data_IF_407233889801
#
_entry.id   IF_407233889801
#
_cell.length_a   1.000
_cell.length_b   1.000
_cell.length_c   1.000
_cell.angle_alpha   90.00
_cell.angle_beta   90.00
_cell.angle_gamma   90.00
#
_symmetry.space_group_name_H-M   'P 1'
#
loop_
_entity.id
_entity.type
_entity.pdbx_description
1 polymer ?
#
# COMPACT_ATOMS: atom_id res chain seq x y z
N UNK A 1 8.88 8.63 2.73
CA UNK A 1 8.31 7.57 1.87
C UNK A 1 8.79 7.74 0.59
N UNK A 2 9.26 7.04 -0.42
CA UNK A 2 9.40 7.75 -1.69
C UNK A 2 8.25 7.77 -2.39
N UNK A 3 8.62 8.64 -3.04
CA UNK A 3 7.54 9.64 -4.48
C UNK A 3 6.42 8.29 -4.94
N UNK A 4 7.11 7.07 -5.75
CA UNK A 4 6.35 6.14 -5.92
C UNK A 4 5.27 5.43 -5.02
N UNK A 5 6.02 4.96 -3.55
CA UNK A 5 5.24 4.43 -2.72
C UNK A 5 3.85 4.92 -2.30
N UNK A 6 3.96 6.36 -1.99
CA UNK A 6 3.15 7.75 -1.94
C UNK A 6 2.17 7.44 -2.87
N UNK A 7 2.35 7.36 -4.27
CA UNK A 7 1.51 7.45 -5.80
C UNK A 7 1.07 5.91 -5.92
N UNK A 8 1.45 4.74 -5.34
CA UNK A 8 0.95 3.19 -5.16
C UNK A 8 0.07 3.58 -3.68
N UNK A 9 0.06 4.25 -2.78
CA UNK A 9 -0.56 4.17 -2.00
C UNK A 9 -1.97 5.27 -1.86
N UNK A 10 -1.86 6.28 -2.66
CA UNK A 10 -3.10 6.85 -3.32
C UNK A 10 -3.94 6.40 -4.22
N UNK A 11 -3.27 6.21 -5.31
CA UNK A 11 -3.85 5.89 -6.65
C UNK A 11 -3.90 4.01 -6.58
N UNK A 12 -4.07 3.31 -5.85
CA UNK A 12 -3.98 1.87 -5.85
C UNK A 12 -4.87 1.63 -4.22
N UNK A 13 -3.96 1.79 -3.50
CA UNK A 13 -4.85 1.02 -2.53
C UNK A 13 -5.40 2.20 -1.27
N UNK A 14 -5.92 3.32 -1.46
CA UNK A 14 -6.96 4.13 -1.42
C UNK A 14 -7.72 4.16 -2.63
N UNK A 15 -7.47 4.05 -3.69
CA UNK A 15 -8.39 4.23 -4.89
C UNK A 15 -9.91 3.49 -4.91
N UNK A 16 -10.32 4.21 -5.27
CA UNK A 16 -11.92 3.45 -5.18
C UNK A 16 -11.70 2.21 -6.99
N UNK A 17 -10.56 3.13 -7.68
CA UNK A 17 -10.31 2.00 -9.07
C UNK A 17 -9.29 1.94 -9.66
N UNK A 18 -8.31 0.79 -8.88
CA UNK A 18 -7.04 0.95 -8.71
C UNK A 18 -6.99 0.02 -10.20
N UNK A 19 -5.99 0.62 -11.05
CA UNK A 19 -5.54 0.03 -12.24
C UNK A 19 -3.91 -0.12 -12.29
N UNK A 20 -4.10 -1.84 -12.61
CA UNK A 20 -2.06 -1.98 -11.97
C UNK A 20 -1.82 -1.83 -12.99
N UNK A 21 -2.28 -1.79 -14.39
CA UNK A 21 -1.33 -1.87 -15.70
C UNK A 21 -0.83 -0.12 -16.12
N UNK A 22 -1.84 0.92 -15.22
CA UNK A 22 -1.36 2.16 -15.33
C UNK A 22 0.09 2.42 -14.64
N UNK A 23 -0.13 1.83 -13.55
CA UNK A 23 1.02 2.32 -12.27
C UNK A 23 2.37 0.89 -12.95
N UNK A 24 2.48 0.39 -13.50
CA UNK A 24 3.19 -0.61 -14.32
C UNK A 24 3.55 -0.16 -15.15
N UNK A 25 3.00 1.15 -16.20
CA UNK A 25 3.93 1.62 -17.30
C UNK A 25 4.03 2.60 -16.84
N UNK A 26 3.65 3.56 -15.65
CA UNK A 26 4.76 4.82 -15.13
C UNK A 26 5.41 4.46 -14.79
N UNK A 27 5.99 3.10 -13.62
CA UNK A 27 6.97 3.18 -13.18
C UNK A 27 8.12 2.11 -14.27
N UNK A 28 7.64 1.69 -15.29
CA UNK A 28 8.40 0.12 -15.89
C UNK A 28 8.83 -1.17 -15.13
N UNK A 29 7.85 -0.66 -13.85
CA UNK A 29 7.80 -2.14 -13.50
C UNK A 29 6.57 -3.29 -13.87
N UNK A 30 7.39 -4.61 -13.52
CA UNK A 30 5.36 -5.67 -13.73
C UNK A 30 4.78 -5.63 -12.79
N UNK A 31 3.45 -6.22 -12.99
CA UNK A 31 2.42 -6.15 -11.98
C UNK A 31 2.60 -6.75 -11.04
N UNK A 32 3.45 -7.63 -10.88
CA UNK A 32 4.05 -8.78 -9.40
C UNK A 32 4.43 -7.49 -9.19
N UNK A 33 5.50 -6.71 -9.38
CA UNK A 33 6.42 -6.04 -8.30
C UNK A 33 5.90 -4.92 -7.97
N UNK A 34 4.29 -4.39 -8.78
CA UNK A 34 3.39 -3.22 -8.22
C UNK A 34 2.98 -4.10 -6.92
N UNK A 35 2.43 -5.20 -6.74
CA UNK A 35 1.59 -6.02 -5.88
C UNK A 35 2.67 -6.05 -4.60
N UNK A 36 4.23 -6.45 -5.12
CA UNK A 36 4.99 -6.48 -3.55
C UNK A 36 4.97 -5.29 -3.05
N UNK A 37 5.45 -3.98 -3.82
CA UNK A 37 5.53 -2.51 -3.36
C UNK A 37 4.42 -2.51 -2.66
N UNK A 38 3.15 -2.77 -2.72
CA UNK A 38 1.96 -2.57 -2.37
C UNK A 38 1.62 -3.41 -0.76
N UNK A 39 2.19 -4.61 -0.54
CA UNK A 39 2.45 -5.52 0.04
C UNK A 39 2.93 -4.83 1.45
N UNK A 40 4.30 -4.28 1.18
CA UNK A 40 5.36 -3.71 1.88
C UNK A 40 4.73 -2.37 2.88
N UNK A 41 3.98 -1.39 1.59
CA UNK A 41 3.07 -0.52 1.98
C UNK A 41 2.31 -0.51 3.37
N UNK A 42 1.58 -1.70 2.99
CA UNK A 42 0.59 -1.85 4.06
C UNK A 42 0.93 -2.34 4.81
N UNK A 43 1.87 -3.46 5.03
CA UNK A 43 2.99 -3.55 6.49
C UNK A 43 3.18 -2.49 7.41
N UNK A 44 3.61 -1.72 6.66
CA UNK A 44 4.15 -0.28 6.99
C UNK A 44 3.31 0.20 7.98
N UNK A 45 1.66 0.24 6.97
CA UNK A 45 0.69 1.19 7.34
C UNK A 45 0.44 0.64 8.63
N UNK A 46 0.34 -0.54 8.34
CA UNK A 46 -0.30 -1.46 9.79
C UNK A 46 0.36 -1.68 10.98
N UNK A 47 1.75 -1.67 11.10
CA UNK A 47 2.68 -1.53 11.88
C UNK A 47 2.59 -0.33 12.47
N UNK A 48 2.70 1.47 11.48
CA UNK A 48 2.70 2.12 12.15
C UNK A 48 0.87 2.55 12.87
N UNK A 49 0.19 2.15 12.55
CA UNK A 49 -1.55 2.26 12.88
C UNK A 49 -0.98 1.71 14.32
N UNK A 50 -0.73 0.26 14.70
CA UNK A 50 -0.32 -0.61 15.92
C UNK A 50 0.47 0.03 16.68
N UNK A 51 1.56 1.00 16.64
CA UNK A 51 2.23 1.35 17.61
C UNK A 51 1.59 2.65 18.01
N UNK A 52 0.42 3.59 17.35
CA UNK A 52 -0.34 4.25 17.95
C UNK A 52 -1.40 3.85 18.33
N UNK A 53 -2.05 3.30 18.27
CA UNK A 53 -3.47 2.23 18.81
C UNK A 53 -2.73 1.01 19.45
N UNK A 54 -2.33 1.71 21.18
CA UNK A 54 -3.03 0.64 22.04
C UNK A 54 -4.17 0.15 22.13
N UNK A 55 -3.80 -1.28 22.00
CA UNK A 55 -5.52 -2.48 21.91
C UNK A 55 -5.94 -2.74 20.39
N UNK A 56 -5.29 -2.59 19.64
CA UNK A 56 -5.45 -2.64 17.78
C UNK A 56 -5.66 -4.15 17.40
N UNK A 57 -5.21 -5.11 18.53
CA UNK A 57 -5.22 -6.46 18.52
C UNK A 57 -6.46 -7.11 18.91
N UNK A 58 -7.23 -5.96 19.78
CA UNK A 58 -8.74 -6.52 20.39
C UNK A 58 -9.72 -6.25 19.93
N UNK A 59 -9.94 -5.78 18.60
CA UNK A 59 -10.63 -5.17 17.51
C UNK A 59 -10.80 -6.51 16.91
N UNK A 60 -10.57 -7.38 17.12
CA UNK A 60 -10.46 -8.40 16.25
C UNK A 60 -11.66 -9.98 16.46
N UNK A 61 -12.68 -9.53 17.87
CA UNK A 61 -13.54 -10.16 18.12
C UNK A 61 -14.54 -10.58 17.21
#
# INVERSE_FOLDING_TARGET
>A
MEERDEDILRNRILSASPNLDDLGNKYGITKERTRQLEARIIKRLRDYVKKDIKDFDRLRT
#
